data_IF_856333221522
#
_entry.id   IF_856333221522
#
_cell.length_a   1.000
_cell.length_b   1.000
_cell.length_c   1.000
_cell.angle_alpha   90.00
_cell.angle_beta   90.00
_cell.angle_gamma   90.00
#
_symmetry.space_group_name_H-M   'P 1'
#
loop_
_entity.id
_entity.type
_entity.pdbx_description
1 polymer ?
#
# COMPACT_ATOMS: atom_id res chain seq x y z
N UNK A 1 -57.66 6.28 -51.48
CA UNK A 1 -58.70 7.42 -50.44
C UNK A 1 -57.58 7.60 -48.96
N UNK A 2 -57.14 8.72 -48.62
CA UNK A 2 -56.02 8.55 -47.59
C UNK A 2 -56.85 8.64 -46.55
N UNK A 3 -56.49 9.04 -45.05
CA UNK A 3 -56.30 9.35 -43.60
C UNK A 3 -55.98 8.15 -42.58
N UNK A 4 -55.71 8.14 -41.38
CA UNK A 4 -54.94 9.20 -40.73
C UNK A 4 -54.02 8.92 -39.61
N UNK A 5 -52.96 10.05 -39.20
CA UNK A 5 -52.22 9.17 -38.04
C UNK A 5 -52.74 9.44 -37.23
N UNK A 6 -52.77 8.92 -36.00
CA UNK A 6 -52.95 9.22 -34.40
C UNK A 6 -51.74 9.05 -33.22
N UNK A 7 -50.70 10.37 -32.92
CA UNK A 7 -50.50 11.32 -31.87
C UNK A 7 -50.43 9.69 -30.73
N UNK A 8 -48.90 10.00 -30.41
CA UNK A 8 -48.35 10.34 -28.56
C UNK A 8 -48.88 9.47 -27.49
N UNK A 9 -48.30 8.67 -27.07
CA UNK A 9 -47.95 9.50 -24.78
C UNK A 9 -46.63 8.50 -24.91
N UNK A 10 -45.69 9.46 -24.24
CA UNK A 10 -44.27 8.46 -23.33
C UNK A 10 -45.06 8.96 -22.19
N UNK A 11 -44.50 7.55 -22.13
CA UNK A 11 -44.70 7.35 -20.20
C UNK A 11 -43.24 7.48 -19.55
N UNK A 12 -43.04 8.89 -19.14
CA UNK A 12 -41.62 8.40 -18.03
C UNK A 12 -42.14 8.30 -16.74
N UNK A 13 -41.44 7.06 -16.09
CA UNK A 13 -41.49 7.10 -15.17
C UNK A 13 -41.08 8.00 -14.02
N UNK A 14 -41.86 8.35 -13.28
CA UNK A 14 -41.63 9.26 -11.84
C UNK A 14 -40.87 8.50 -11.18
N UNK A 15 -39.53 9.06 -10.77
CA UNK A 15 -38.40 8.56 -9.88
C UNK A 15 -38.51 9.29 -8.25
N UNK A 16 -39.09 8.64 -7.64
CA UNK A 16 -39.33 9.72 -5.94
C UNK A 16 -38.32 9.53 -5.34
N UNK A 17 -37.06 9.87 -5.46
CA UNK A 17 -36.41 9.93 -4.39
C UNK A 17 -36.26 10.82 -3.49
N UNK A 18 -36.43 9.96 -2.06
CA UNK A 18 -36.65 11.19 -0.77
C UNK A 18 -35.22 10.99 -0.44
N UNK A 19 -34.81 12.07 -0.39
CA UNK A 19 -33.06 12.50 0.06
C UNK A 19 -33.51 13.27 1.38
N UNK A 20 -33.18 12.25 2.17
CA UNK A 20 -32.86 13.65 3.72
C UNK A 20 -31.27 14.25 3.36
N UNK A 21 -31.47 15.20 3.29
CA UNK A 21 -30.40 16.49 3.20
C UNK A 21 -30.32 17.08 4.94
N UNK A 22 -29.18 16.18 5.37
CA UNK A 22 -28.88 17.16 6.47
C UNK A 22 -27.83 18.10 6.11
N UNK A 23 -27.82 19.38 6.28
CA UNK A 23 -27.37 20.24 6.04
C UNK A 23 -26.41 20.51 6.95
N UNK A 24 -24.88 21.00 6.39
CA UNK A 24 -23.90 21.05 7.11
C UNK A 24 -23.51 22.61 6.38
N UNK A 25 -24.15 23.11 8.12
CA UNK A 25 -23.39 24.70 7.17
C UNK A 25 -21.99 25.10 7.27
N UNK A 26 -21.38 25.67 6.10
CA UNK A 26 -20.22 25.72 5.42
C UNK A 26 -19.77 27.06 5.75
N UNK A 27 -18.86 27.01 7.37
CA UNK A 27 -18.49 27.95 7.33
C UNK A 27 -16.78 28.57 6.66
N UNK A 28 -17.21 29.10 5.57
CA UNK A 28 -15.83 29.74 4.92
C UNK A 28 -15.50 30.61 5.91
N UNK A 29 -14.29 30.05 6.68
CA UNK A 29 -13.29 31.26 7.17
C UNK A 29 -11.84 31.04 6.72
N UNK A 30 -11.32 32.11 5.94
CA UNK A 30 -10.01 32.21 5.30
C UNK A 30 -9.10 31.06 6.37
N UNK A 31 -8.31 30.55 5.91
CA UNK A 31 -7.28 29.83 5.75
C UNK A 31 -5.92 30.85 5.54
N UNK A 32 -5.27 31.04 5.65
CA UNK A 32 -3.65 31.39 5.41
C UNK A 32 -2.88 30.14 5.35
N UNK A 33 -1.64 30.22 4.59
CA UNK A 33 -0.89 28.96 3.72
C UNK A 33 -0.26 28.28 5.27
N UNK A 34 -0.88 27.14 5.68
CA UNK A 34 0.12 26.17 6.93
C UNK A 34 1.53 25.59 6.42
N UNK A 35 2.58 26.04 6.62
CA UNK A 35 3.81 24.76 6.58
C UNK A 35 3.57 23.87 6.92
N UNK A 36 4.04 22.74 5.86
CA UNK A 36 4.10 21.36 5.72
C UNK A 36 4.76 20.61 7.13
N UNK A 37 4.59 20.35 8.32
CA UNK A 37 4.92 19.44 9.52
C UNK A 37 4.29 18.14 9.03
N UNK A 38 4.95 17.16 9.37
CA UNK A 38 4.16 16.11 8.79
C UNK A 38 3.29 16.09 10.15
N UNK A 39 2.07 15.48 9.87
CA UNK A 39 1.50 15.10 11.16
C UNK A 39 1.74 14.02 11.62
N UNK A 40 2.33 13.83 12.77
CA UNK A 40 2.53 13.03 13.67
C UNK A 40 1.14 12.45 13.96
N UNK A 41 0.90 11.29 13.75
CA UNK A 41 -0.33 10.68 14.69
C UNK A 41 -0.20 11.01 15.79
N UNK A 42 -1.04 11.59 16.42
CA UNK A 42 -1.29 11.84 17.58
C UNK A 42 -1.50 10.74 18.30
N UNK A 43 -0.61 9.91 18.94
CA UNK A 43 -1.01 8.78 19.89
C UNK A 43 -2.48 9.71 20.61
N UNK A 44 -3.47 9.31 20.86
CA UNK A 44 -4.36 9.41 21.86
C UNK A 44 -4.10 9.59 23.20
N UNK A 45 -4.25 11.00 23.38
CA UNK A 45 -3.72 11.33 24.67
C UNK A 45 -3.85 9.80 25.65
N UNK A 46 -3.22 9.43 26.46
CA UNK A 46 -3.02 8.41 27.34
C UNK A 46 -2.86 9.41 28.93
N UNK A 47 -2.88 10.40 28.86
CA UNK A 47 -3.20 11.07 29.84
C UNK A 47 -4.40 10.33 30.70
N UNK A 48 -4.46 9.79 31.83
CA UNK A 48 -6.38 9.87 32.37
C UNK A 48 -7.28 10.80 32.23
N UNK A 49 -7.90 10.79 31.68
CA UNK A 49 -8.55 11.72 31.92
C UNK A 49 -8.48 12.88 33.30
N UNK A 50 -8.40 13.59 33.32
CA UNK A 50 -8.15 14.73 34.72
C UNK A 50 -9.89 14.78 35.25
N UNK A 51 -10.21 13.98 35.44
CA UNK A 51 -11.11 14.25 36.98
C UNK A 51 -11.11 15.35 37.54
N UNK A 52 -11.85 16.02 37.82
CA UNK A 52 -11.58 17.57 38.44
C UNK A 52 -12.26 16.99 39.67
N UNK A 53 -11.31 16.22 40.69
CA UNK A 53 -11.85 15.70 41.94
C UNK A 53 -12.63 16.77 42.70
N UNK A 54 -12.98 18.02 42.32
CA UNK A 54 -13.53 19.45 43.05
C UNK A 54 -15.31 18.92 42.64
N UNK A 55 -15.43 18.95 41.55
CA UNK A 55 -16.72 18.17 40.94
C UNK A 55 -17.37 17.46 41.25
N UNK A 56 -16.87 16.19 41.88
CA UNK A 56 -17.30 15.05 42.67
C UNK A 56 -17.12 15.42 43.63
N UNK A 57 -17.17 15.94 45.09
CA UNK A 57 -17.39 15.91 46.02
C UNK A 57 -18.24 16.41 46.75
N UNK A 58 -19.10 17.25 46.09
CA UNK A 58 -20.49 17.74 45.80
C UNK A 58 -21.61 17.33 45.54
N UNK A 59 -21.28 15.48 45.18
CA UNK A 59 -22.20 14.81 44.56
C UNK A 59 -22.12 13.85 45.02
N UNK A 60 -21.41 13.28 46.36
CA UNK A 60 -21.57 12.19 47.33
C UNK A 60 -22.73 11.43 47.61
N UNK A 61 -23.38 10.77 47.14
CA UNK A 61 -24.59 10.43 48.16
C UNK A 61 -24.49 9.76 49.14
N UNK A 62 -25.16 9.65 49.85
CA UNK A 62 -24.86 8.30 51.24
C UNK A 62 -24.94 7.14 50.88
N UNK A 63 -24.23 6.53 49.51
CA UNK A 63 -24.71 5.53 48.90
C UNK A 63 -23.08 5.21 48.54
N UNK A 64 -22.62 3.70 48.98
CA UNK A 64 -21.81 2.97 49.08
C UNK A 64 -21.08 2.64 47.54
N UNK A 65 -21.83 2.76 46.54
CA UNK A 65 -21.25 2.74 45.16
C UNK A 65 -21.08 3.57 44.52
N UNK A 66 -20.08 4.01 43.69
CA UNK A 66 -19.51 4.98 42.51
C UNK A 66 -20.78 4.95 41.19
N UNK A 67 -20.45 6.37 40.68
CA UNK A 67 -21.37 6.55 39.60
C UNK A 67 -20.97 5.85 38.37
N UNK A 68 -21.71 5.60 37.12
CA UNK A 68 -21.38 5.07 35.81
C UNK A 68 -20.35 5.21 35.38
N UNK A 69 -19.59 6.68 34.87
CA UNK A 69 -18.51 6.85 34.69
C UNK A 69 -17.22 6.62 35.38
N UNK A 70 -17.23 6.79 36.73
CA UNK A 70 -15.83 6.19 38.47
C UNK A 70 -15.56 4.63 37.70
N UNK A 71 -17.18 3.70 37.14
CA UNK A 71 -17.09 2.39 37.07
C UNK A 71 -15.79 2.48 35.50
N UNK A 72 -16.39 2.61 34.86
CA UNK A 72 -15.53 2.68 33.51
C UNK A 72 -14.27 3.37 33.34
N UNK A 73 -13.75 4.02 34.19
CA UNK A 73 -12.99 4.59 34.54
C UNK A 73 -12.05 3.64 35.21
N UNK A 74 -12.51 3.12 35.97
CA UNK A 74 -11.55 1.74 37.22
C UNK A 74 -11.47 1.17 36.05
N UNK A 75 -12.43 0.53 35.05
CA UNK A 75 -12.49 -1.00 34.54
C UNK A 75 -11.35 -0.37 33.29
N UNK A 76 -11.35 0.57 32.60
CA UNK A 76 -10.13 1.10 31.79
C UNK A 76 -9.00 0.97 32.53
N UNK A 77 -8.69 1.20 33.96
CA UNK A 77 -7.30 1.18 34.74
C UNK A 77 -7.25 -0.25 35.01
N UNK A 78 -8.07 -1.64 35.00
CA UNK A 78 -8.10 -2.83 35.21
C UNK A 78 -7.80 -3.28 34.07
N UNK A 79 -8.19 -2.59 32.94
CA UNK A 79 -7.52 -3.20 31.94
C UNK A 79 -6.38 -3.07 30.98
N UNK A 80 -5.72 -1.74 31.67
CA UNK A 80 -4.21 -1.19 31.15
C UNK A 80 -3.63 -2.61 32.25
N UNK A 81 -4.07 -2.51 33.44
CA UNK A 81 -2.63 -3.28 34.18
C UNK A 81 -3.03 -4.50 34.37
N UNK A 82 -4.15 -5.62 33.34
CA UNK A 82 -4.30 -6.76 32.72
C UNK A 82 -2.61 -6.82 31.85
N UNK A 83 -2.86 -5.40 30.70
CA UNK A 83 -1.98 -5.69 29.75
C UNK A 83 -0.70 -5.52 30.75
N UNK A 84 0.19 -4.47 31.16
CA UNK A 84 0.95 -4.51 31.88
C UNK A 84 1.55 -6.00 32.60
N UNK A 85 0.39 -6.20 33.03
CA UNK A 85 0.80 -7.73 33.52
C UNK A 85 1.28 -8.86 32.69
N UNK A 86 0.69 -9.07 31.21
CA UNK A 86 0.84 -9.53 30.47
C UNK A 86 2.36 -9.33 29.37
N UNK A 87 2.51 -7.96 29.49
CA UNK A 87 3.85 -7.30 29.57
C UNK A 87 5.14 -7.96 29.88
N UNK A 88 4.69 -7.76 31.22
CA UNK A 88 5.82 -8.26 32.70
C UNK A 88 5.80 -9.89 32.42
N UNK A 89 5.34 -10.54 32.44
CA UNK A 89 5.33 -12.19 32.67
C UNK A 89 5.24 -13.08 31.35
N UNK A 90 4.11 -12.60 30.22
CA UNK A 90 3.82 -13.40 29.39
C UNK A 90 4.90 -13.15 27.99
N UNK A 91 5.30 -11.93 27.85
CA UNK A 91 5.72 -11.53 26.98
C UNK A 91 7.44 -11.94 26.67
N UNK A 92 8.08 -12.10 27.66
CA UNK A 92 9.43 -12.79 28.01
C UNK A 92 9.15 -13.96 27.59
N UNK A 93 8.19 -14.69 27.78
CA UNK A 93 8.15 -16.46 27.34
C UNK A 93 7.83 -16.82 26.04
N UNK A 94 7.42 -15.50 25.25
CA UNK A 94 7.41 -15.18 23.67
C UNK A 94 8.39 -15.76 23.08
N UNK A 95 9.45 -14.96 23.86
CA UNK A 95 11.23 -15.21 23.14
C UNK A 95 11.42 -16.62 22.95
N UNK A 96 10.96 -17.59 23.31
CA UNK A 96 11.37 -19.08 23.69
C UNK A 96 11.07 -19.06 22.06
N UNK A 97 9.78 -18.49 21.26
CA UNK A 97 9.18 -19.13 19.76
C UNK A 97 9.82 -18.07 19.03
N UNK A 98 11.03 -17.07 19.10
CA UNK A 98 11.48 -16.34 18.36
C UNK A 98 12.51 -17.18 17.32
N UNK A 99 12.11 -17.03 15.66
CA UNK A 99 12.73 -17.58 14.99
C UNK A 99 13.81 -16.51 13.78
N UNK A 100 14.79 -16.45 13.94
CA UNK A 100 15.66 -15.71 12.99
C UNK A 100 15.11 -15.56 12.01
N UNK A 101 15.19 -13.93 10.98
CA UNK A 101 14.94 -14.11 9.86
C UNK A 101 16.24 -14.92 8.86
N UNK A 102 15.46 -15.18 7.95
CA UNK A 102 16.41 -16.08 6.88
C UNK A 102 16.32 -15.57 5.72
N UNK A 103 16.69 -14.48 5.01
CA UNK A 103 16.50 -13.71 3.73
C UNK A 103 16.11 -15.52 3.32
N UNK A 104 15.07 -14.85 1.74
CA UNK A 104 14.70 -15.99 0.54
C UNK A 104 16.24 -16.21 -0.08
N UNK A 105 16.13 -17.12 -0.86
CA UNK A 105 17.49 -17.57 -1.68
C UNK A 105 16.78 -17.27 -3.11
N UNK A 106 18.10 -16.84 -4.03
CA UNK A 106 17.47 -16.96 -5.70
C UNK A 106 16.84 -17.98 -5.79
N UNK A 107 17.09 -19.63 -5.98
CA UNK A 107 15.61 -20.32 -5.92
C UNK A 107 14.74 -19.89 -5.51
N UNK A 108 14.00 -18.71 -4.94
CA UNK A 108 12.52 -18.85 -4.41
C UNK A 108 12.22 -17.37 -5.26
N UNK A 109 12.56 -17.07 -6.45
CA UNK A 109 11.94 -15.50 -6.72
C UNK A 109 10.51 -14.96 -6.48
N UNK A 110 9.53 -15.82 -6.12
CA UNK A 110 8.06 -15.62 -6.06
C UNK A 110 7.86 -14.38 -5.09
N UNK A 111 7.26 -13.15 -5.31
CA UNK A 111 6.67 -12.80 -3.91
C UNK A 111 5.22 -13.10 -4.16
N UNK A 112 4.67 -13.75 -2.57
CA UNK A 112 2.99 -13.77 -2.59
C UNK A 112 3.01 -12.98 -1.75
N UNK A 113 1.18 -12.50 -1.95
CA UNK A 113 0.62 -11.08 -1.26
C UNK A 113 -0.84 -12.08 -0.79
N UNK A 114 -0.62 -11.99 0.67
CA UNK A 114 -2.16 -12.66 1.23
C UNK A 114 -2.69 -11.61 1.96
N UNK A 115 -4.11 -11.55 1.91
CA UNK A 115 -4.83 -10.35 2.89
C UNK A 115 -5.30 -11.04 3.62
N UNK A 116 -5.58 -10.50 5.11
CA UNK A 116 -6.46 -11.16 6.31
C UNK A 116 -6.78 -9.72 7.17
N UNK A 117 -8.18 -10.23 7.63
CA UNK A 117 -8.83 -9.46 8.15
C UNK A 117 -9.12 -9.66 9.83
N UNK A 118 -7.98 -9.88 10.27
CA UNK A 118 -7.84 -10.58 12.05
C UNK A 118 -8.69 -11.17 12.26
N UNK A 119 -10.03 -11.82 11.73
CA UNK A 119 -10.70 -13.39 12.71
C UNK A 119 -12.48 -12.85 11.99
N UNK A 120 -12.47 -11.61 10.90
CA UNK A 120 -13.09 -11.18 10.30
C UNK A 120 -13.45 -11.16 8.52
N UNK A 121 -14.53 -12.44 8.52
CA UNK A 121 -14.78 -13.13 6.76
C UNK A 121 -14.80 -11.53 5.83
N UNK A 122 -13.68 -11.33 5.27
CA UNK A 122 -14.21 -10.55 4.22
C UNK A 122 -14.01 -11.17 2.81
N UNK A 123 -14.49 -10.91 1.83
CA UNK A 123 -14.52 -11.51 0.13
C UNK A 123 -12.87 -11.18 -0.24
N UNK A 124 -12.22 -9.79 0.00
CA UNK A 124 -10.94 -9.89 -0.22
C UNK A 124 -10.25 -10.49 0.09
N UNK A 125 -10.29 -11.29 1.20
CA UNK A 125 -9.22 -12.13 1.91
C UNK A 125 -9.06 -13.39 1.01
N UNK A 126 -9.86 -13.77 0.17
CA UNK A 126 -9.46 -15.09 -1.03
C UNK A 126 -8.44 -14.57 -1.42
N UNK A 127 -8.53 -13.38 -1.69
CA UNK A 127 -7.14 -12.60 -3.36
C UNK A 127 -5.75 -13.10 -2.86
N UNK A 128 -5.11 -13.28 -4.42
CA UNK A 128 -4.03 -13.98 -3.99
C UNK A 128 -3.04 -13.17 -4.70
N UNK A 129 -1.65 -12.49 -4.39
CA UNK A 129 -1.24 -11.70 -5.44
C UNK A 129 0.06 -12.44 -5.71
N UNK A 130 0.57 -12.49 -7.08
CA UNK A 130 2.23 -12.57 -7.17
C UNK A 130 2.37 -11.92 -8.02
N UNK A 131 3.60 -11.41 -6.99
CA UNK A 131 4.68 -10.58 -8.16
C UNK A 131 5.99 -11.00 -8.16
N UNK A 132 6.41 -10.98 -9.60
CA UNK A 132 8.12 -11.42 -9.91
C UNK A 132 8.78 -10.69 -10.64
N UNK A 133 9.86 -10.67 -10.43
CA UNK A 133 11.33 -9.64 -11.48
C UNK A 133 11.45 -10.92 -12.54
N UNK A 134 11.31 -10.21 -13.77
CA UNK A 134 11.60 -11.20 -14.77
C UNK A 134 12.78 -11.77 -15.18
N UNK A 135 13.35 -10.71 -14.46
CA UNK A 135 15.21 -11.61 -14.53
C UNK A 135 15.19 -12.63 -13.65
N UNK A 136 14.50 -12.93 -12.88
CA UNK A 136 14.38 -14.57 -12.42
C UNK A 136 14.18 -15.37 -12.43
N UNK A 137 13.63 -15.33 -13.63
CA UNK A 137 12.53 -16.39 -14.45
C UNK A 137 13.45 -17.41 -14.87
N UNK A 138 13.02 -18.45 -15.04
CA UNK A 138 13.99 -19.56 -16.04
C UNK A 138 13.30 -19.31 -17.52
N UNK A 139 14.01 -18.41 -18.00
CA UNK A 139 14.04 -18.00 -19.32
C UNK A 139 14.91 -17.91 -20.33
N UNK A 140 15.32 -19.11 -21.21
CA UNK A 140 16.63 -19.64 -21.75
C UNK A 140 17.13 -18.20 -22.82
N UNK A 141 16.40 -17.83 -23.14
CA UNK A 141 16.76 -17.17 -24.47
C UNK A 141 15.95 -14.94 -24.42
N UNK A 142 16.96 -13.88 -24.65
CA UNK A 142 16.50 -13.10 -24.98
C UNK A 142 15.33 -12.42 -25.32
N UNK A 143 14.86 -13.22 -26.50
CA UNK A 143 13.81 -13.47 -27.57
C UNK A 143 12.39 -14.08 -26.77
N UNK A 144 12.79 -15.08 -25.45
CA UNK A 144 11.88 -15.66 -24.74
C UNK A 144 11.73 -14.66 -23.29
N UNK A 145 12.56 -13.77 -23.26
CA UNK A 145 12.19 -12.77 -22.47
C UNK A 145 10.98 -11.71 -23.12
N UNK A 146 11.82 -11.15 -24.17
CA UNK A 146 10.93 -10.27 -25.22
C UNK A 146 9.44 -10.66 -24.97
N UNK A 147 9.25 -11.79 -25.74
CA UNK A 147 7.97 -12.54 -25.91
C UNK A 147 7.17 -12.92 -25.22
N UNK A 148 7.82 -13.03 -23.54
CA UNK A 148 7.23 -12.78 -22.21
C UNK A 148 6.63 -11.68 -21.77
N UNK A 149 7.60 -10.53 -21.97
CA UNK A 149 6.98 -8.77 -21.81
C UNK A 149 5.70 -8.70 -22.79
N UNK A 150 5.69 -9.17 -24.09
CA UNK A 150 4.29 -9.27 -25.25
C UNK A 150 2.96 -9.90 -24.54
N UNK A 151 3.56 -11.43 -24.17
CA UNK A 151 2.33 -11.97 -23.70
C UNK A 151 2.04 -11.55 -22.18
N UNK A 152 2.79 -11.14 -21.52
CA UNK A 152 2.41 -10.29 -20.27
C UNK A 152 1.71 -9.09 -20.23
N UNK A 153 1.50 -8.44 -21.50
CA UNK A 153 0.85 -7.23 -21.87
C UNK A 153 0.58 -6.17 -20.57
N UNK A 154 -0.66 -5.60 -20.65
CA UNK A 154 -0.64 -4.96 -19.43
C UNK A 154 -0.21 -5.34 -18.16
N UNK A 155 0.50 -6.54 -17.83
CA UNK A 155 0.55 -7.63 -16.34
C UNK A 155 2.20 -6.93 -16.27
N UNK A 156 3.21 -6.49 -16.95
CA UNK A 156 3.92 -6.30 -16.93
C UNK A 156 4.60 -4.83 -16.66
N UNK A 157 5.82 -4.43 -15.71
CA UNK A 157 5.58 -2.85 -15.60
C UNK A 157 7.70 -2.82 -15.41
N UNK A 158 8.20 -1.71 -15.92
CA UNK A 158 9.78 -1.78 -15.64
C UNK A 158 10.21 -1.27 -14.62
N UNK A 159 9.15 -0.78 -13.23
CA UNK A 159 9.06 -0.77 -12.21
C UNK A 159 9.01 -1.39 -10.96
N UNK A 160 8.96 -1.93 -9.71
CA UNK A 160 8.39 -2.68 -8.97
C UNK A 160 7.36 -2.06 -8.57
N UNK A 161 6.22 -2.96 -8.59
CA UNK A 161 4.38 -2.85 -7.86
C UNK A 161 4.43 -2.10 -6.63
N UNK A 162 3.86 -0.90 -6.07
CA UNK A 162 4.33 -1.04 -4.94
C UNK A 162 3.50 -1.17 -3.43
N UNK A 163 2.95 -2.36 -3.95
CA UNK A 163 2.26 -3.24 -3.53
C UNK A 163 2.91 -4.60 -3.29
N UNK A 164 4.13 -4.75 -4.12
CA UNK A 164 4.62 -5.81 -3.84
C UNK A 164 5.64 -6.24 -3.19
N UNK A 165 5.86 -5.68 -2.12
CA UNK A 165 6.78 -5.66 -0.98
C UNK A 165 8.38 -5.52 -1.56
N UNK A 166 8.64 -5.49 -2.67
CA UNK A 166 9.37 -4.89 -3.18
C UNK A 166 10.26 -4.26 -3.45
N UNK A 167 11.66 -3.74 -3.03
CA UNK A 167 12.42 -2.45 -2.90
C UNK A 167 13.06 -1.97 -4.38
N UNK A 168 12.75 -0.83 -5.09
CA UNK A 168 13.77 -0.60 -5.81
C UNK A 168 15.16 -1.12 -6.04
N UNK A 169 16.10 -1.07 -4.96
CA UNK A 169 17.04 -1.04 -4.73
C UNK A 169 17.62 -2.66 -4.78
N UNK A 170 16.11 -3.52 -4.63
CA UNK A 170 16.57 -5.21 -4.86
C UNK A 170 16.81 -5.72 -6.28
N UNK A 171 17.97 -6.36 -6.50
CA UNK A 171 18.38 -7.26 -7.30
C UNK A 171 17.45 -7.59 -8.36
N UNK A 172 17.60 -7.57 -9.49
CA UNK A 172 16.46 -8.52 -10.65
C UNK A 172 15.37 -7.36 -11.43
N UNK A 173 15.58 -6.09 -11.06
CA UNK A 173 15.11 -5.19 -11.68
C UNK A 173 15.16 -4.77 -13.00
N UNK A 174 16.36 -5.73 -14.16
CA UNK A 174 16.84 -5.41 -15.22
C UNK A 174 15.27 -6.01 -16.53
N UNK A 175 14.92 -6.92 -16.65
CA UNK A 175 13.64 -6.74 -17.29
C UNK A 175 12.28 -6.07 -16.87
N UNK A 176 12.42 -5.68 -15.45
CA UNK A 176 11.10 -5.26 -15.03
C UNK A 176 10.26 -6.86 -14.25
N UNK A 177 9.18 -6.32 -13.97
CA UNK A 177 8.34 -7.25 -12.94
C UNK A 177 7.16 -7.70 -13.56
N UNK A 178 6.64 -8.59 -13.31
CA UNK A 178 5.32 -9.15 -13.88
C UNK A 178 4.46 -9.35 -12.54
N UNK A 179 2.94 -8.77 -12.26
CA UNK A 179 2.18 -9.12 -11.74
C UNK A 179 1.16 -9.58 -11.91
N UNK A 180 0.53 -10.90 -11.32
CA UNK A 180 -0.73 -11.01 -11.46
C UNK A 180 -1.47 -11.56 -9.75
N UNK A 181 -2.95 -11.15 -10.14
CA UNK A 181 -3.83 -11.14 -8.70
C UNK A 181 -4.93 -11.99 -9.08
N UNK A 182 -5.66 -12.48 -8.62
CA UNK A 182 -6.59 -13.67 -8.75
C UNK A 182 -7.60 -13.47 -7.42
N UNK A 183 -8.91 -13.33 -7.87
CA UNK A 183 -9.95 -13.80 -6.92
C UNK A 183 -11.20 -14.17 -7.23
N UNK A 184 -11.20 -15.01 -8.02
CA UNK A 184 -12.50 -15.41 -8.88
C UNK A 184 -13.14 -16.64 -8.11
N UNK A 185 -11.65 -17.38 -7.51
CA UNK A 185 -12.33 -18.74 -6.87
C UNK A 185 -12.29 -18.44 -5.41
N UNK A 186 -13.47 -19.13 -4.35
CA UNK A 186 -13.13 -18.97 -3.27
C UNK A 186 -12.73 -18.97 -2.44
N UNK A 187 -11.53 -20.11 -2.86
CA UNK A 187 -10.57 -20.36 -1.56
C UNK A 187 -9.46 -19.73 -2.41
N UNK A 188 -8.93 -19.20 -1.40
CA UNK A 188 -7.48 -18.79 -1.78
C UNK A 188 -6.38 -19.59 -1.69
N UNK A 189 -5.97 -20.72 -1.12
CA UNK A 189 -5.44 -22.08 -2.17
C UNK A 189 -5.34 -21.77 -3.43
N UNK A 190 -7.12 -21.91 -3.92
CA UNK A 190 -7.38 -22.25 -5.11
C UNK A 190 -6.67 -20.81 -6.56
N UNK A 191 -6.75 -19.81 -5.84
CA UNK A 191 -6.25 -18.78 -6.38
C UNK A 191 -4.94 -18.63 -6.52
N UNK A 192 -4.14 -19.00 -5.63
CA UNK A 192 -2.30 -19.26 -5.52
C UNK A 192 -2.22 -20.09 -7.16
N UNK A 193 -2.85 -21.29 -6.51
CA UNK A 193 -2.52 -22.28 -7.57
C UNK A 193 -2.63 -22.06 -8.83
N UNK A 194 -4.26 -21.20 -9.26
CA UNK A 194 -4.30 -20.62 -10.47
C UNK A 194 -3.13 -20.05 -11.02
N UNK A 195 -2.93 -18.76 -10.25
CA UNK A 195 -2.02 -17.89 -10.60
C UNK A 195 -0.29 -18.39 -10.86
N UNK A 196 -0.36 -19.52 -9.81
CA UNK A 196 1.37 -20.44 -10.22
C UNK A 196 1.16 -21.30 -11.72
N UNK A 197 -0.45 -21.77 -12.10
CA UNK A 197 -0.09 -22.57 -13.37
C UNK A 197 -0.37 -21.98 -14.56
N UNK A 198 -0.87 -20.44 -14.27
CA UNK A 198 -1.07 -19.29 -14.85
C UNK A 198 0.69 -19.31 -15.52
N UNK A 199 1.32 -18.55 -14.47
CA UNK A 199 2.95 -18.43 -14.65
C UNK A 199 3.25 -20.01 -15.37
N UNK A 200 3.55 -20.66 -15.25
CA UNK A 200 3.85 -21.93 -15.25
C UNK A 200 3.18 -22.02 -17.09
N UNK A 201 2.33 -22.05 -17.69
CA UNK A 201 1.90 -21.74 -18.57
C UNK A 201 2.07 -20.33 -20.10
N UNK A 202 2.08 -19.38 -18.76
CA UNK A 202 3.20 -18.24 -19.76
C UNK A 202 4.32 -18.50 -20.11
N UNK A 203 5.35 -19.05 -18.78
CA UNK A 203 6.78 -19.61 -19.32
C UNK A 203 6.81 -20.88 -20.49
N UNK A 204 6.28 -21.71 -20.79
CA UNK A 204 6.33 -22.56 -21.19
C UNK A 204 6.06 -22.05 -22.51
N UNK A 205 5.13 -21.05 -22.98
CA UNK A 205 4.75 -20.48 -24.13
C UNK A 205 5.87 -19.55 -24.75
N UNK A 206 5.91 -18.64 -23.61
CA UNK A 206 7.65 -17.67 -23.77
C UNK A 206 8.92 -18.56 -24.19
N UNK A 207 9.02 -19.64 -23.61
CA UNK A 207 10.63 -20.52 -24.02
C UNK A 207 10.26 -21.43 -25.51
N UNK A 208 8.69 -21.27 -25.77
CA UNK A 208 8.63 -21.94 -27.10
C UNK A 208 8.95 -20.64 -28.07
N UNK A 209 10.01 -21.45 -29.02
CA UNK A 209 10.57 -20.38 -30.18
C UNK A 209 9.83 -20.77 -31.55
N UNK A 210 9.11 -21.51 -31.39
CA UNK A 210 8.02 -21.23 -32.84
C UNK A 210 7.63 -20.39 -33.31
N UNK A 211 7.47 -19.11 -32.38
CA UNK A 211 6.98 -17.72 -32.84
C UNK A 211 7.86 -17.15 -32.00
N UNK A 212 8.47 -15.76 -32.50
CA UNK A 212 9.18 -15.10 -31.41
C UNK A 212 9.06 -13.92 -31.41
N UNK A 213 7.88 -13.60 -31.89
CA UNK A 213 7.18 -12.17 -31.67
C UNK A 213 8.12 -10.61 -32.18
N UNK A 214 9.09 -11.24 -32.70
CA UNK A 214 10.34 -10.24 -32.47
C UNK A 214 9.95 -8.61 -33.35
N UNK A 215 8.57 -8.72 -34.24
CA UNK A 215 8.03 -7.95 -34.87
C UNK A 215 7.55 -6.91 -33.98
N UNK A 216 6.72 -7.36 -33.18
CA UNK A 216 5.66 -6.56 -31.91
C UNK A 216 6.40 -6.01 -31.22
N UNK A 217 6.64 -4.72 -30.54
CA UNK A 217 7.45 -4.14 -30.01
C UNK A 217 6.16 -4.21 -28.62
N UNK A 218 6.60 -3.87 -27.36
CA UNK A 218 6.42 -3.78 -26.06
C UNK A 218 5.53 -3.13 -25.76
N UNK A 219 4.19 -3.03 -25.41
CA UNK A 219 3.05 -1.89 -25.25
C UNK A 219 3.62 -1.24 -23.98
N UNK A 220 3.81 -0.26 -24.03
CA UNK A 220 3.90 0.77 -22.49
C UNK A 220 2.86 1.64 -22.40
N UNK A 221 1.51 1.84 -23.39
CA UNK A 221 0.52 2.50 -22.84
C UNK A 221 -0.19 2.72 -21.83
N UNK A 222 -0.46 1.55 -21.19
CA UNK A 222 -0.63 1.49 -19.77
C UNK A 222 -0.03 1.73 -18.77
N UNK A 223 1.37 2.09 -19.40
CA UNK A 223 2.07 2.43 -18.00
C UNK A 223 2.24 4.01 -17.80
N UNK A 224 2.11 4.55 -19.09
CA UNK A 224 2.27 6.23 -19.68
C UNK A 224 0.54 6.70 -19.11
N UNK A 225 -0.36 5.96 -18.84
CA UNK A 225 -1.52 6.17 -18.70
C UNK A 225 -1.58 5.91 -17.35
N UNK A 226 -0.71 5.66 -16.54
CA UNK A 226 -0.87 5.23 -14.74
C UNK A 226 -0.08 6.08 -14.54
N UNK A 227 1.49 6.76 -14.96
CA UNK A 227 2.10 7.99 -14.58
C UNK A 227 1.40 8.91 -15.53
N UNK A 228 0.73 9.08 -16.02
CA UNK A 228 -0.44 10.35 -15.76
C UNK A 228 -1.18 10.57 -15.27
N UNK A 229 -1.97 9.27 -14.95
CA UNK A 229 -3.55 9.62 -13.56
C UNK A 229 -2.06 9.85 -12.60
N UNK A 230 -0.82 9.21 -12.06
CA UNK A 230 -0.19 9.32 -10.24
C UNK A 230 -0.04 11.23 -10.53
N UNK A 231 -0.28 12.11 -11.50
CA UNK A 231 -0.10 13.75 -11.07
C UNK A 231 1.53 13.76 -10.65
N UNK A 232 2.42 12.88 -10.44
CA UNK A 232 3.21 12.97 -9.81
C UNK A 232 4.41 14.06 -11.12
N UNK A 233 3.63 15.24 -11.13
CA UNK A 233 4.82 15.85 -12.81
C UNK A 233 4.58 15.48 -13.95
N UNK A 234 4.63 16.21 -14.60
CA UNK A 234 4.47 16.22 -16.61
C UNK A 234 2.86 16.59 -17.00
N UNK A 235 2.59 17.42 -16.49
CA UNK A 235 1.57 18.34 -16.94
C UNK A 235 1.58 19.76 -17.68
N UNK A 236 2.74 19.63 -18.11
CA UNK A 236 2.88 20.75 -18.78
C UNK A 236 3.23 20.80 -20.14
N UNK A 237 2.36 20.69 -21.21
CA UNK A 237 2.72 20.60 -22.68
C UNK A 237 3.63 19.15 -23.75
N UNK A 238 3.28 18.08 -22.85
CA UNK A 238 2.99 16.74 -23.47
C UNK A 238 4.70 16.34 -22.94
N UNK A 239 5.20 16.86 -22.70
CA UNK A 239 6.78 16.56 -22.05
C UNK A 239 6.47 15.69 -20.33
N UNK A 240 6.90 14.29 -20.66
CA UNK A 240 6.97 13.73 -18.87
C UNK A 240 8.25 14.11 -18.19
N UNK A 241 8.24 15.90 -17.46
CA UNK A 241 8.98 15.98 -16.87
C UNK A 241 8.25 15.34 -15.38
N UNK A 242 9.20 14.67 -14.62
CA UNK A 242 9.50 14.56 -13.06
C UNK A 242 9.52 15.96 -12.15
N UNK A 243 8.55 15.36 -11.54
CA UNK A 243 8.41 16.33 -10.61
C UNK A 243 9.82 16.65 -10.01
N UNK A 244 11.03 17.70 -9.93
CA UNK A 244 11.68 17.96 -8.95
C UNK A 244 11.76 18.18 -8.15
N UNK A 245 13.15 17.03 -7.48
CA UNK A 245 13.26 16.30 -6.36
C UNK A 245 14.19 16.36 -5.40
N UNK A 246 14.91 16.60 -4.40
CA UNK A 246 15.94 16.41 -3.96
C UNK A 246 16.84 16.03 -4.73
N UNK A 247 17.13 14.72 -5.49
CA UNK A 247 18.47 14.49 -6.20
C UNK A 247 18.21 15.38 -7.60
N UNK A 248 17.32 16.08 -7.56
CA UNK A 248 17.51 16.97 -8.76
C UNK A 248 18.05 18.06 -8.62
N UNK A 249 18.45 18.76 -7.00
CA UNK A 249 19.14 19.85 -7.07
C UNK A 249 20.87 19.60 -7.46
N UNK A 250 21.04 20.60 -8.01
CA UNK A 250 22.22 20.97 -8.63
C UNK A 250 23.47 20.43 -7.62
N UNK A 251 24.17 19.36 -8.03
CA UNK A 251 25.05 19.43 -6.82
C UNK A 251 26.57 20.70 -6.73
N UNK A 252 26.46 21.33 -7.82
CA UNK A 252 26.42 22.85 -7.87
C UNK A 252 26.72 23.64 -7.13
N UNK A 253 25.40 23.35 -6.22
CA UNK A 253 24.86 24.48 -5.56
C UNK A 253 25.29 23.90 -4.39
N UNK A 254 25.91 23.05 -3.76
CA UNK A 254 26.12 22.60 -2.48
C UNK A 254 27.55 23.07 -2.20
N UNK A 255 27.17 23.49 -0.70
CA UNK A 255 28.61 24.36 -0.65
C UNK A 255 29.88 23.05 -0.33
N UNK A 256 30.76 23.64 -0.83
CA UNK A 256 32.02 22.81 -0.96
C UNK A 256 32.82 22.45 0.56
N UNK A 257 33.10 21.51 0.25
CA UNK A 257 32.95 20.54 1.47
C UNK A 257 34.18 20.84 3.09
N UNK A 258 34.05 21.81 3.74
CA UNK A 258 35.53 21.89 4.20
C UNK A 258 36.95 20.90 4.44
N UNK A 259 37.75 21.19 3.89
CA UNK A 259 38.45 19.97 3.99
C UNK A 259 38.72 19.49 5.65
N UNK A 260 38.52 18.02 5.20
CA UNK A 260 39.14 17.21 6.57
C UNK A 260 40.52 17.73 7.08
N UNK A 261 40.48 18.00 8.11
CA UNK A 261 42.08 18.51 8.96
C UNK A 261 42.29 17.16 9.36
N UNK A 262 43.33 16.55 8.04
CA UNK A 262 43.95 15.60 8.74
C UNK A 262 44.54 15.33 9.73
N UNK A 263 43.84 14.10 10.67
CA UNK A 263 44.59 13.70 11.65
C UNK A 263 45.92 13.34 11.62
N UNK A 264 46.79 14.04 11.76
CA UNK A 264 48.40 14.13 12.22
C UNK A 264 48.39 12.87 12.66
N UNK A 265 49.17 11.80 12.41
CA UNK A 265 49.64 11.01 13.18
C UNK A 265 51.09 10.98 13.93
N UNK A 266 50.94 11.56 14.90
CA UNK A 266 52.07 11.53 15.69
C UNK A 266 52.11 12.21 16.84
N UNK A 267 52.24 11.46 18.40
CA UNK A 267 53.22 11.86 19.45
C UNK A 267 52.96 10.31 20.09
N UNK A 268 53.51 9.49 20.16
CA UNK A 268 54.32 8.62 20.89
C UNK A 268 54.93 9.48 22.53
N UNK A 269 54.63 9.44 23.42
CA UNK A 269 55.17 9.71 24.64
C UNK A 269 55.11 8.59 25.49
N UNK A 270 56.27 8.40 25.97
CA UNK A 270 56.97 7.24 27.22
C UNK A 270 55.74 7.43 28.66
#
# INVERSE_FOLDING_TARGET
MALARSCRAAFAPLRTQHFHTCSVLAARANASPASSTARRVAVPNLEPFEIDEEIFEDQLPQEDDAPEPTHKYLQQQRTMLYYLRLIEHEMPKLVAYRKPFVPPDASQPLVVRSISYGGEPHPAAAKRTIVVPVARLPLKNEQAIHKFKVLAGVRWTPEPPTDSGISPEEGGGEHGYFKISVEDFPKAAMNLKWASDTIDRLLAAANDLTETFSDIPVDTRHIEARIRKAKKGGHIYGRQTHRPTLKDFPKEWLPAPKPQTESSPGASSS
#
